data_IF_084503707917
#
_entry.id   IF_084503707917
#
_cell.length_a   1.000
_cell.length_b   1.000
_cell.length_c   1.000
_cell.angle_alpha   90.00
_cell.angle_beta   90.00
_cell.angle_gamma   90.00
#
_symmetry.space_group_name_H-M   'P 1'
#
loop_
_entity.id
_entity.type
_entity.pdbx_description
1 polymer ?
#
# COMPACT_ATOMS: atom_id res chain seq x y z
N UNK A 1 14.59 -3.49 3.00
CA UNK A 1 14.00 -4.26 2.25
C UNK A 1 14.27 -2.78 1.34
N UNK A 2 14.09 -3.62 0.07
CA UNK A 2 14.46 -2.29 -1.35
C UNK A 2 12.73 -2.65 -2.29
N UNK A 3 12.24 -1.38 -2.30
CA UNK A 3 11.13 -1.44 -2.89
C UNK A 3 11.43 -1.44 -4.60
N UNK A 4 9.98 -2.34 -4.87
CA UNK A 4 10.06 -2.82 -6.60
C UNK A 4 9.30 -1.97 -7.05
N UNK A 5 7.94 -2.12 -6.58
CA UNK A 5 6.67 -1.28 -7.26
C UNK A 5 5.68 -1.00 -6.16
N UNK A 6 4.56 -0.14 -6.47
CA UNK A 6 3.74 0.34 -5.68
C UNK A 6 2.53 0.59 -6.74
N UNK A 7 1.44 0.00 -6.62
CA UNK A 7 0.26 0.26 -7.55
C UNK A 7 -0.94 1.20 -6.04
N UNK A 8 -1.38 1.97 -6.34
CA UNK A 8 -2.82 3.10 -5.90
C UNK A 8 -3.24 3.10 -6.56
N UNK A 9 -4.63 2.82 -5.93
CA UNK A 9 -6.40 3.37 -6.41
C UNK A 9 -7.31 3.64 -5.51
N UNK A 10 -7.85 4.75 -5.52
CA UNK A 10 -8.60 5.20 -4.92
C UNK A 10 -8.41 5.02 -3.30
N UNK A 11 -7.20 5.95 -3.24
CA UNK A 11 -6.32 6.45 -1.90
C UNK A 11 -5.97 7.99 -2.16
N UNK A 12 -6.22 8.60 -1.19
CA UNK A 12 -6.27 10.22 -1.29
C UNK A 12 -6.50 11.33 -2.43
N UNK A 13 -5.60 11.44 -3.09
CA UNK A 13 -6.00 12.18 -3.89
C UNK A 13 -5.30 11.42 -5.38
N UNK A 14 -5.12 10.19 -5.29
CA UNK A 14 -4.96 9.02 -6.21
C UNK A 14 -6.55 7.99 -6.27
N UNK A 15 -7.13 9.22 -6.92
CA UNK A 15 -8.67 8.29 -7.63
C UNK A 15 -8.66 7.14 -8.26
N UNK A 16 -7.62 7.66 -9.40
CA UNK A 16 -7.53 6.57 -10.47
C UNK A 16 -6.12 5.38 -10.05
N UNK A 17 -6.15 4.33 -10.87
CA UNK A 17 -4.94 3.16 -10.85
C UNK A 17 -3.65 4.11 -11.13
N UNK A 18 -2.87 4.33 -10.17
CA UNK A 18 -1.36 5.20 -10.67
C UNK A 18 -0.31 3.56 -10.36
N UNK A 19 0.86 3.50 -10.76
CA UNK A 19 1.97 2.87 -10.86
C UNK A 19 2.97 3.86 -10.56
N UNK A 20 4.02 2.91 -9.82
CA UNK A 20 5.08 3.87 -9.10
C UNK A 20 5.98 2.72 -9.70
N UNK A 21 7.09 2.59 -10.76
CA UNK A 21 8.26 1.80 -10.60
C UNK A 21 9.42 2.62 -10.01
N UNK A 22 9.93 1.56 -8.80
CA UNK A 22 11.47 2.44 -7.55
C UNK A 22 12.32 1.51 -8.26
N UNK A 23 12.18 0.70 -9.26
CA UNK A 23 13.65 -0.55 -10.08
C UNK A 23 14.45 0.59 -10.19
N UNK A 24 14.02 1.39 -11.54
CA UNK A 24 14.70 2.67 -11.70
C UNK A 24 15.31 3.78 -11.17
N UNK A 25 14.88 4.02 -9.69
CA UNK A 25 15.14 4.92 -8.53
C UNK A 25 16.06 4.67 -7.67
N UNK A 26 15.74 3.26 -7.70
CA UNK A 26 16.80 2.81 -6.69
C UNK A 26 18.26 2.37 -7.15
N UNK A 27 18.53 2.22 -8.69
CA UNK A 27 20.11 1.92 -8.85
C UNK A 27 21.01 3.81 -8.60
N UNK A 28 20.30 4.56 -8.61
CA UNK A 28 21.05 5.61 -8.16
C UNK A 28 21.32 5.71 -6.47
N UNK A 29 20.51 4.71 -5.92
CA UNK A 29 21.05 4.92 -4.17
C UNK A 29 20.07 5.80 -3.41
N UNK A 30 19.76 7.02 -4.47
CA UNK A 30 18.67 8.36 -3.94
C UNK A 30 18.00 8.50 -4.79
N UNK A 31 16.52 8.79 -3.90
CA UNK A 31 15.76 9.55 -5.80
C UNK A 31 14.95 10.21 -4.23
N UNK A 32 14.45 11.22 -5.01
CA UNK A 32 12.70 12.47 -4.75
C UNK A 32 11.87 12.43 -4.89
N UNK A 33 10.68 12.57 -4.07
CA UNK A 33 9.41 12.87 -4.53
C UNK A 33 9.12 14.12 -4.77
N UNK A 34 8.84 14.71 -5.96
CA UNK A 34 8.49 16.11 -5.79
C UNK A 34 7.13 16.48 -6.22
N UNK A 35 6.37 18.06 -6.20
CA UNK A 35 5.47 18.40 -6.31
C UNK A 35 4.52 19.00 -5.36
N UNK A 36 3.78 19.81 -5.81
CA UNK A 36 3.13 20.88 -4.98
C UNK A 36 2.48 20.22 -3.84
N UNK A 37 1.92 21.11 -2.69
CA UNK A 37 1.74 20.64 -1.73
C UNK A 37 0.06 20.37 -1.91
N UNK A 38 -0.18 19.51 -0.83
CA UNK A 38 -1.98 17.90 -1.28
C UNK A 38 -1.59 17.10 -2.54
N UNK A 39 -0.53 17.25 -3.18
CA UNK A 39 -0.20 16.42 -4.83
C UNK A 39 0.24 14.98 -4.65
N UNK A 40 -0.46 14.39 -2.97
CA UNK A 40 -0.44 13.33 -2.73
C UNK A 40 1.26 12.79 -2.56
N UNK A 41 2.09 13.74 -2.39
CA UNK A 41 3.17 12.58 -1.76
C UNK A 41 3.61 11.98 -0.56
N UNK A 42 3.21 12.26 0.28
CA UNK A 42 2.94 11.67 1.54
C UNK A 42 2.28 10.71 1.11
N UNK A 43 0.93 10.78 0.74
CA UNK A 43 0.21 9.27 0.50
C UNK A 43 1.35 8.30 0.20
N UNK A 44 1.82 8.69 -0.87
CA UNK A 44 2.70 7.67 -1.44
C UNK A 44 3.55 6.28 -0.22
N UNK A 45 4.10 6.77 0.80
CA UNK A 45 4.80 6.43 1.92
C UNK A 45 3.63 6.25 2.71
N UNK A 46 2.48 6.91 2.69
CA UNK A 46 1.73 6.03 3.68
C UNK A 46 0.82 5.44 3.38
N UNK A 47 1.21 4.95 2.20
CA UNK A 47 0.35 3.84 1.52
C UNK A 47 1.14 2.50 1.06
N UNK A 48 2.78 2.70 1.36
CA UNK A 48 3.40 1.93 1.71
C UNK A 48 3.73 1.74 3.12
N UNK A 49 3.70 2.29 4.21
CA UNK A 49 3.43 1.73 5.56
C UNK A 49 2.22 1.27 6.16
N UNK A 50 0.75 1.69 5.09
CA UNK A 50 -0.01 1.40 5.32
C UNK A 50 -0.42 -0.64 4.85
N UNK A 51 0.32 -0.47 3.57
CA UNK A 51 0.26 -1.88 2.71
C UNK A 51 1.04 -2.93 4.13
N UNK A 52 1.90 -2.70 4.37
CA UNK A 52 3.51 -3.49 5.05
C UNK A 52 2.37 -3.43 6.60
N UNK A 53 2.18 -2.76 7.45
CA UNK A 53 1.88 -2.68 9.14
C UNK A 53 0.25 -2.26 9.16
N UNK A 54 -0.56 -1.90 8.45
CA UNK A 54 -2.03 -1.56 8.70
C UNK A 54 -2.29 -0.79 9.15
N UNK A 55 -1.42 0.46 9.69
CA UNK A 55 -1.28 1.49 10.30
C UNK A 55 -0.18 2.42 9.13
N UNK A 56 -1.09 3.99 10.07
CA UNK A 56 -0.44 5.08 9.61
C UNK A 56 -0.07 6.00 10.68
N UNK A 57 1.07 6.54 10.27
CA UNK A 57 1.47 7.65 11.20
C UNK A 57 0.38 8.99 12.03
N UNK A 58 -0.70 8.93 10.80
CA UNK A 58 -1.72 10.17 10.82
C UNK A 58 -2.66 9.67 11.65
N UNK A 59 -2.98 8.48 11.74
CA UNK A 59 -4.78 8.06 12.39
C UNK A 59 -4.59 6.98 13.28
N UNK A 60 -4.37 7.55 14.74
CA UNK A 60 -4.87 7.24 15.62
C UNK A 60 -5.94 5.86 15.45
N UNK A 61 -5.58 5.00 16.17
CA UNK A 61 -6.53 3.27 16.75
C UNK A 61 -7.90 3.39 16.76
N UNK A 62 -8.56 4.55 17.32
CA UNK A 62 -9.67 4.78 17.37
C UNK A 62 -10.75 5.42 16.20
N UNK A 63 -10.08 6.31 15.35
CA UNK A 63 -10.23 6.40 14.13
C UNK A 63 -10.97 5.69 12.78
N UNK A 64 -11.93 5.93 12.01
CA UNK A 64 -12.38 5.40 10.74
C UNK A 64 -11.58 5.50 9.76
N UNK A 65 -10.08 4.48 10.14
CA UNK A 65 -8.99 5.21 9.47
C UNK A 65 -9.25 4.49 7.71
N UNK A 66 -9.79 3.95 7.52
CA UNK A 66 -10.22 3.27 6.11
C UNK A 66 -10.86 3.97 5.33
N UNK A 67 -11.90 4.61 6.16
CA UNK A 67 -13.09 5.84 5.77
C UNK A 67 -11.82 6.92 5.43
N UNK A 68 -11.44 7.46 6.31
CA UNK A 68 -10.21 8.73 6.12
C UNK A 68 -9.11 8.78 5.11
N UNK A 69 -9.02 7.50 4.58
CA UNK A 69 -7.44 7.03 3.69
C UNK A 69 -8.15 6.88 2.25
N UNK A 70 -9.70 6.80 2.05
CA UNK A 70 -10.18 6.29 0.98
C UNK A 70 -10.71 7.60 0.32
N UNK A 71 -10.39 7.67 -1.12
CA UNK A 71 -10.95 9.27 -1.70
C UNK A 71 -12.51 8.96 -1.61
N UNK A 72 -12.77 10.22 -1.70
CA UNK A 72 -14.45 10.44 -1.30
C UNK A 72 -14.88 10.11 -2.60
N UNK A 73 -14.39 9.83 -4.30
CA UNK A 73 -15.22 9.19 -4.91
C UNK A 73 -15.44 8.35 -5.48
N UNK A 74 -14.51 7.81 -4.56
CA UNK A 74 -13.69 6.17 -5.12
C UNK A 74 -14.74 5.18 -3.86
N UNK A 75 -15.69 3.85 -4.64
CA UNK A 75 -16.14 2.60 -3.99
C UNK A 75 -15.17 1.59 -3.37
N UNK A 76 -13.62 1.95 -3.88
CA UNK A 76 -12.87 0.75 -3.89
C UNK A 76 -11.29 1.89 -3.38
N UNK A 77 -10.33 1.00 -2.30
CA UNK A 77 -9.40 1.36 -2.21
C UNK A 77 -8.87 0.04 -2.39
N UNK A 78 -7.13 0.68 -3.46
CA UNK A 78 -6.14 -0.78 -3.52
C UNK A 78 -5.15 -0.66 -3.05
N UNK A 79 -3.80 -0.91 -2.46
CA UNK A 79 -2.81 -0.75 -2.46
C UNK A 79 -1.89 -2.42 -2.68
N UNK A 80 -1.15 -2.12 -3.53
CA UNK A 80 -0.22 -3.61 -3.66
C UNK A 80 1.46 -3.08 -3.98
N UNK A 81 1.95 -3.33 -2.65
CA UNK A 81 3.74 -3.02 -3.10
C UNK A 81 4.65 -4.17 -3.00
N UNK A 82 5.03 -4.16 -3.81
CA UNK A 82 6.18 -5.36 -4.16
C UNK A 82 7.82 -4.78 -4.14
N UNK A 83 8.45 -5.47 -3.38
CA UNK A 83 9.62 -5.10 -2.22
C UNK A 83 10.37 -6.57 -2.35
N UNK A 84 11.95 -5.97 -1.83
CA UNK A 84 12.81 -7.50 -1.75
C UNK A 84 13.37 -7.41 -0.59
N UNK A 85 13.18 -8.14 0.44
CA UNK A 85 13.44 -8.43 1.82
C UNK A 85 15.11 -8.65 1.91
N UNK A 86 15.63 -8.58 3.15
CA UNK A 86 16.66 -8.47 3.44
C UNK A 86 17.78 -10.07 2.97
N UNK A 87 16.80 -11.39 2.73
CA UNK A 87 16.81 -11.87 2.33
C UNK A 87 17.30 -12.23 0.92
N UNK A 88 16.96 -11.18 0.14
CA UNK A 88 17.19 -11.28 -1.59
C UNK A 88 15.90 -11.56 -1.64
N UNK A 89 14.89 -12.05 -0.97
CA UNK A 89 13.87 -12.63 -1.85
C UNK A 89 12.54 -12.08 -2.00
N UNK A 90 11.59 -11.93 -3.16
CA UNK A 90 10.58 -11.03 -3.46
C UNK A 90 9.59 -11.20 -2.76
N UNK A 91 9.13 -10.38 -2.47
CA UNK A 91 7.25 -10.29 -1.91
C UNK A 91 6.50 -9.02 -2.35
N UNK A 92 5.02 -9.47 -1.77
CA UNK A 92 3.86 -8.49 -2.26
C UNK A 92 3.09 -8.61 -0.90
N UNK A 93 2.47 -7.17 -0.73
CA UNK A 93 1.89 -7.13 0.60
C UNK A 93 0.58 -6.18 -0.41
N UNK A 94 -0.64 -6.83 -0.15
CA UNK A 94 -1.53 -6.27 -0.99
C UNK A 94 -2.81 -5.73 0.46
N UNK A 95 -3.42 -4.83 0.08
CA UNK A 95 -4.79 -4.37 1.22
C UNK A 95 -6.13 -3.88 -0.17
N UNK A 96 -7.12 -4.22 0.51
CA UNK A 96 -8.04 -4.00 -0.58
C UNK A 96 -9.04 -3.59 0.57
N UNK A 97 -9.66 -2.50 0.39
CA UNK A 97 -11.10 -1.98 0.81
C UNK A 97 -12.17 -1.60 0.53
N UNK A 98 -13.30 -2.07 1.22
CA UNK A 98 -14.55 -1.25 -0.51
C UNK A 98 -15.60 -0.53 0.44
N UNK A 99 -16.14 0.61 0.10
CA UNK A 99 -17.13 1.38 1.08
C UNK A 99 -18.79 0.85 0.74
N UNK A 100 -18.79 0.67 1.90
CA UNK A 100 -20.38 -0.01 2.33
C UNK A 100 -21.89 0.21 1.72
N UNK A 101 -22.37 0.05 0.02
CA UNK A 101 -22.89 0.83 -0.51
C UNK A 101 -24.29 1.23 0.00
N UNK A 102 -24.40 0.60 1.66
CA UNK A 102 -25.89 1.46 2.27
C UNK A 102 -25.40 2.75 3.01
N UNK A 103 -24.38 2.55 3.52
CA UNK A 103 -23.51 3.44 4.44
C UNK A 103 -22.40 4.00 4.10
N UNK A 104 -22.09 5.22 3.33
CA UNK A 104 -21.12 5.92 3.09
C UNK A 104 -19.72 5.92 3.74
N UNK A 105 -20.45 6.77 5.07
CA UNK A 105 -19.22 6.43 6.29
C UNK A 105 -18.42 5.34 6.43
N UNK A 106 -19.08 4.11 6.60
CA UNK A 106 -18.95 2.80 6.65
C UNK A 106 -18.06 1.93 5.65
N UNK A 107 -16.37 1.31 6.01
CA UNK A 107 -15.38 1.29 4.90
C UNK A 107 -15.08 -0.11 5.50
N UNK A 108 -15.38 -0.90 4.70
CA UNK A 108 -15.43 -2.46 5.02
C UNK A 108 -13.96 -2.58 5.68
N UNK A 109 -13.48 -3.83 6.32
CA UNK A 109 -12.66 -3.84 6.86
C UNK A 109 -11.53 -4.63 5.95
N UNK A 110 -10.18 -4.42 5.92
CA UNK A 110 -9.39 -4.28 4.84
C UNK A 110 -9.38 -5.88 4.78
N UNK A 111 -9.24 -6.68 3.13
CA UNK A 111 -8.48 -7.80 2.66
C UNK A 111 -7.13 -7.85 2.47
N UNK A 112 -6.64 -8.36 3.49
CA UNK A 112 -5.09 -8.37 3.91
C UNK A 112 -4.63 -9.83 2.76
N UNK A 113 -3.51 -9.70 1.98
CA UNK A 113 -2.82 -10.86 1.56
C UNK A 113 -1.36 -10.50 1.15
N UNK A 114 -0.85 -11.72 1.51
CA UNK A 114 0.91 -11.25 1.43
C UNK A 114 1.30 -12.22 0.26
N UNK A 115 1.92 -12.21 -0.41
CA UNK A 115 2.58 -13.47 -1.19
C UNK A 115 4.15 -13.27 -1.64
N UNK A 116 5.01 -14.30 -1.71
CA UNK A 116 6.59 -14.35 -1.96
C UNK A 116 6.27 -14.71 -3.35
N UNK A 117 7.42 -14.74 -3.85
CA UNK A 117 7.38 -14.68 -5.50
C UNK A 117 8.35 -15.90 -5.51
N UNK A 118 7.88 -17.26 -5.98
CA UNK A 118 8.67 -18.44 -6.26
C UNK A 118 7.95 -19.49 -7.30
N UNK A 119 9.13 -19.48 -8.23
CA UNK A 119 8.82 -20.45 -9.60
C UNK A 119 7.54 -19.98 -10.01
N UNK A 120 8.37 -18.52 -10.66
CA UNK A 120 7.53 -17.27 -11.39
C UNK A 120 6.21 -17.21 -11.25
N UNK A 121 5.79 -17.29 -10.07
CA UNK A 121 4.43 -17.28 -9.60
C UNK A 121 4.38 -16.45 -8.20
N UNK A 122 3.54 -15.78 -7.66
CA UNK A 122 3.18 -14.97 -6.55
C UNK A 122 2.42 -16.22 -5.62
N UNK A 123 2.50 -16.61 -4.98
CA UNK A 123 2.32 -17.65 -3.71
C UNK A 123 1.62 -16.84 -2.20
N UNK A 124 0.50 -17.00 -2.38
CA UNK A 124 0.11 -16.37 -1.31
C UNK A 124 0.52 -16.92 0.61
N UNK A 125 0.52 -16.28 1.50
CA UNK A 125 1.15 -16.91 2.54
C UNK A 125 -0.15 -16.74 3.90
N UNK A 126 0.16 -17.55 4.61
CA UNK A 126 -1.04 -17.80 5.73
C UNK A 126 -1.11 -16.48 6.64
N UNK A 127 -0.09 -15.80 6.62
CA UNK A 127 0.00 -14.77 7.53
C UNK A 127 -0.02 -12.88 6.81
N UNK A 128 -0.22 -12.32 7.46
CA UNK A 128 0.26 -11.36 7.09
C UNK A 128 1.19 -9.95 8.25
N UNK A 129 1.71 -10.96 9.03
CA UNK A 129 2.52 -10.26 9.67
C UNK A 129 3.62 -9.87 8.49
N UNK A 130 4.21 -8.57 8.57
CA UNK A 130 4.99 -7.83 7.55
C UNK A 130 6.40 -7.87 8.38
N UNK A 131 6.56 -8.02 9.95
CA UNK A 131 7.88 -8.23 10.50
C UNK A 131 9.05 -9.69 10.07
N UNK A 132 7.70 -10.84 9.69
CA UNK A 132 8.47 -12.01 9.44
C UNK A 132 9.13 -11.61 7.85
N UNK A 133 8.47 -10.65 7.46
CA UNK A 133 8.98 -10.88 5.94
C UNK A 133 10.28 -9.85 5.92
N UNK A 134 10.25 -8.43 6.40
CA UNK A 134 10.98 -7.43 6.44
C UNK A 134 12.53 -8.04 6.83
N UNK A 135 12.40 -8.67 8.22
CA UNK A 135 13.62 -8.82 8.78
C UNK A 135 13.68 -7.74 10.26
#
# INVERSE_FOLDING_TARGET
>A
MIPIQLTLEGLYSYQERQKIDFQNLTEAGLFGIFGSVGSGKSSILEAISFALYGETERLNARDKRTYNMMNLKSNRSYIEFDFINYENKKYRATREFRRNSKNFEDVKTPNVVFYEWKNESWIPLEHSNSEKLIG
#
